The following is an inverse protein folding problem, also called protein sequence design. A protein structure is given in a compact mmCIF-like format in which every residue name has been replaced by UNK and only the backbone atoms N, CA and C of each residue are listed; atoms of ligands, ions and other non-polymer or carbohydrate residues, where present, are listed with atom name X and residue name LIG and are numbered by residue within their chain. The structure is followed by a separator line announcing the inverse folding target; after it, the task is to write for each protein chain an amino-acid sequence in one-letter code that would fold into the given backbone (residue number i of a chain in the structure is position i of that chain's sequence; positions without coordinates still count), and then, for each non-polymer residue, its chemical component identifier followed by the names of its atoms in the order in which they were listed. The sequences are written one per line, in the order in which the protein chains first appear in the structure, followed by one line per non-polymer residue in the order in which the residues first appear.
data_IF_984276739402
#
_entry.id   IF_984276739402
#
_cell.length_a   1.000
_cell.length_b   1.000
_cell.length_c   1.000
_cell.angle_alpha   90.00
_cell.angle_beta   90.00
_cell.angle_gamma   90.00
#
_symmetry.space_group_name_H-M   'P 1'
#
loop_
_entity.id
_entity.type
_entity.pdbx_description
1 polymer ?
#
# COMPACT_ATOMS: atom_id res chain seq x y z
N UNK A 1 10.17 5.25 15.31
CA UNK A 1 10.16 5.08 13.70
C UNK A 1 11.79 4.77 13.52
N UNK A 2 11.88 3.20 12.85
CA UNK A 2 12.71 2.69 12.64
C UNK A 2 13.01 2.84 10.95
N UNK A 3 14.34 3.94 10.52
CA UNK A 3 14.36 3.59 9.57
C UNK A 3 14.80 2.06 8.74
N UNK A 4 14.13 1.30 7.93
CA UNK A 4 14.72 0.70 6.90
C UNK A 4 15.15 1.39 5.91
N UNK A 5 16.07 1.00 5.45
CA UNK A 5 16.68 0.38 4.07
C UNK A 5 16.10 -0.18 2.89
N UNK A 6 15.68 0.38 2.03
CA UNK A 6 14.81 -0.74 0.98
C UNK A 6 16.10 -0.81 0.31
N UNK A 7 16.20 -1.95 -0.27
CA UNK A 7 17.37 -2.40 -0.93
C UNK A 7 17.35 -2.66 -2.69
N UNK A 8 15.78 -2.95 -2.50
CA UNK A 8 15.33 -3.26 -4.23
C UNK A 8 14.02 -2.57 -4.09
N UNK A 9 13.66 -2.43 -5.30
CA UNK A 9 12.10 -1.83 -5.87
C UNK A 9 11.55 -2.65 -5.29
N UNK A 10 10.42 -2.38 -4.47
CA UNK A 10 9.20 -2.94 -4.13
C UNK A 10 7.73 -2.84 -4.78
N UNK A 11 7.40 -3.46 -5.55
CA UNK A 11 6.06 -3.50 -6.19
C UNK A 11 4.70 -3.60 -5.48
N UNK A 12 4.33 -2.91 -4.82
CA UNK A 12 3.03 -2.65 -3.96
C UNK A 12 1.90 -2.14 -4.87
N UNK A 13 0.48 -2.69 -4.56
CA UNK A 13 -0.53 -1.96 -4.69
C UNK A 13 -1.10 -1.47 -3.61
N UNK A 14 -1.53 -0.53 -3.81
CA UNK A 14 -2.10 0.93 -3.14
C UNK A 14 -3.82 0.70 -3.42
N UNK A 15 -4.31 1.09 -2.20
CA UNK A 15 -5.59 1.81 -2.15
C UNK A 15 -5.80 3.14 -1.45
N UNK A 16 -6.22 3.90 -2.39
CA UNK A 16 -6.56 5.65 -1.52
C UNK A 16 -7.16 5.54 -0.71
N UNK A 17 -6.94 5.76 0.46
CA UNK A 17 -8.19 5.83 1.38
C UNK A 17 -9.14 7.43 0.72
N UNK A 18 -10.58 7.55 1.58
CA UNK A 18 -11.22 8.95 0.65
C UNK A 18 -11.22 9.95 1.42
N UNK A 19 -10.78 9.56 2.56
CA UNK A 19 -10.60 10.18 4.35
C UNK A 19 -9.67 9.92 5.09
N UNK A 20 -9.20 10.69 5.56
CA UNK A 20 -8.07 10.60 6.47
C UNK A 20 -8.68 11.33 7.92
N UNK A 21 -8.31 10.57 9.45
CA UNK A 21 -8.01 8.94 9.62
C UNK A 21 -9.17 7.74 9.12
N UNK A 22 -10.36 8.54 9.12
CA UNK A 22 -11.79 7.52 9.09
C UNK A 22 -11.92 6.61 7.62
N UNK A 23 -11.36 7.05 6.74
CA UNK A 23 -10.96 5.95 5.60
C UNK A 23 -9.76 5.07 5.23
N UNK A 24 -8.94 5.23 6.58
CA UNK A 24 -8.14 4.18 6.78
C UNK A 24 -8.21 2.61 6.79
N UNK A 25 -8.90 2.78 7.40
CA UNK A 25 -9.98 1.10 7.67
C UNK A 25 -10.64 0.58 6.26
N UNK A 26 -11.22 1.35 6.00
CA UNK A 26 -11.79 1.09 4.35
C UNK A 26 -10.64 0.36 3.30
N UNK A 27 -9.78 1.42 3.29
CA UNK A 27 -8.45 1.08 2.15
C UNK A 27 -7.73 -0.26 2.62
N UNK A 28 -7.48 -0.12 3.97
CA UNK A 28 -6.90 -1.84 4.59
C UNK A 28 -8.17 -3.06 4.31
N UNK A 29 -9.21 -2.37 4.84
CA UNK A 29 -9.76 -3.75 3.99
C UNK A 29 -10.61 -4.09 2.97
N UNK A 30 -10.55 -3.04 2.02
CA UNK A 30 -10.47 -3.50 0.24
C UNK A 30 -8.89 -4.15 -0.45
N UNK A 31 -7.82 -3.53 0.56
CA UNK A 31 -6.46 -4.44 0.12
C UNK A 31 -6.59 -5.85 0.64
N UNK A 32 -7.13 -6.11 2.02
CA UNK A 32 -7.14 -7.51 2.86
C UNK A 32 -8.13 -8.35 2.06
N UNK A 33 -9.39 -7.81 1.46
CA UNK A 33 -10.18 -8.86 0.81
C UNK A 33 -10.33 -8.89 -0.62
N UNK A 34 -9.39 -7.82 -1.15
CA UNK A 34 -9.20 -8.82 -3.09
C UNK A 34 -7.71 -9.15 -2.79
N UNK A 35 -6.78 -9.07 -1.83
CA UNK A 35 -5.57 -9.83 -1.85
C UNK A 35 -5.44 -10.46 -0.64
N UNK A 36 -5.47 -11.98 -1.10
CA UNK A 36 -4.72 -13.35 -0.09
C UNK A 36 -4.06 -12.51 0.67
N UNK A 37 -4.39 -12.66 1.98
CA UNK A 37 -3.58 -12.46 3.25
C UNK A 37 -1.88 -13.82 3.24
N UNK A 38 -0.86 -13.28 3.03
CA UNK A 38 0.33 -13.58 3.25
C UNK A 38 1.31 -13.72 4.38
N UNK A 39 1.98 -14.48 5.20
CA UNK A 39 2.56 -13.76 6.33
C UNK A 39 4.00 -13.52 5.59
N UNK A 40 4.16 -13.34 4.79
CA UNK A 40 5.66 -13.28 3.79
C UNK A 40 5.34 -11.81 3.32
N UNK A 41 4.06 -11.37 3.49
CA UNK A 41 3.92 -9.93 2.43
C UNK A 41 3.87 -9.01 3.36
N UNK A 42 4.73 -8.18 2.67
CA UNK A 42 4.59 -6.89 3.54
C UNK A 42 3.67 -5.99 3.20
N UNK A 43 3.14 -5.13 4.44
CA UNK A 43 2.07 -4.01 4.23
C UNK A 43 2.85 -2.70 4.66
N UNK A 44 2.38 -1.52 3.38
CA UNK A 44 2.91 -0.53 4.17
C UNK A 44 1.82 0.53 4.14
N UNK A 45 1.77 1.34 4.74
CA UNK A 45 1.07 2.37 4.76
C UNK A 45 1.78 4.23 4.62
N UNK A 46 1.28 4.18 3.17
CA UNK A 46 1.85 5.46 2.53
C UNK A 46 1.01 6.74 2.69
N UNK A 47 1.48 7.84 3.82
CA UNK A 47 0.65 9.01 4.28
C UNK A 47 1.72 10.21 3.61
N UNK A 48 0.60 10.71 2.59
CA UNK A 48 1.72 12.47 2.20
C UNK A 48 0.88 13.05 2.68
N UNK A 49 1.20 14.80 3.04
CA UNK A 49 0.52 15.67 2.88
C UNK A 49 0.65 16.03 1.58
N UNK A 50 -1.53 16.55 0.90
CA UNK A 50 -1.12 16.93 -0.38
C UNK A 50 -2.02 18.30 0.04
N UNK A 51 -2.27 19.65 -0.15
CA UNK A 51 -3.02 20.55 -0.07
C UNK A 51 -3.48 20.73 1.07
N UNK A 52 -3.10 20.94 2.18
CA UNK A 52 -3.74 20.54 4.09
C UNK A 52 -4.28 19.35 4.36
N UNK A 53 -4.94 18.31 2.85
CA UNK A 53 -5.30 16.84 3.75
C UNK A 53 -4.21 16.09 3.77
N UNK A 54 -4.25 15.01 4.29
CA UNK A 54 -3.53 13.76 4.44
C UNK A 54 -4.26 13.18 3.27
N UNK A 55 -3.18 12.65 2.50
CA UNK A 55 -3.65 11.51 1.97
C UNK A 55 -3.20 10.16 2.40
N UNK A 56 -3.78 9.18 2.62
CA UNK A 56 -3.55 7.72 2.94
C UNK A 56 -3.53 6.84 2.05
N UNK A 57 -2.75 6.56 1.70
CA UNK A 57 -2.77 4.98 1.02
C UNK A 57 -2.04 3.69 1.65
N UNK A 58 -3.08 2.82 2.11
CA UNK A 58 -3.24 1.33 2.43
C UNK A 58 -2.28 0.68 1.24
N UNK A 59 -1.61 0.09 1.69
CA UNK A 59 -0.64 -0.65 0.24
C UNK A 59 0.21 -2.05 0.71
N UNK A 60 0.31 -2.77 -0.34
CA UNK A 60 0.07 -4.40 0.17
C UNK A 60 1.33 -4.75 -1.09
N UNK A 61 2.40 -5.73 -0.65
CA UNK A 61 3.42 -5.60 -1.61
C UNK A 61 2.90 -7.18 -2.35
N UNK A 62 3.20 -6.08 -3.75
CA UNK A 62 2.73 -7.62 -4.80
C UNK A 62 3.85 -8.89 -4.73
N UNK A 63 3.42 -9.71 -5.05
CA UNK A 63 4.45 -11.00 -4.97
C UNK A 63 4.07 -11.12 -6.33
N UNK A 64 5.30 -11.90 -6.68
CA UNK A 64 5.57 -12.42 -8.27
C UNK A 64 4.67 -12.85 -9.16
N UNK A 65 3.86 -13.47 -8.53
CA UNK A 65 2.34 -14.05 -9.51
C UNK A 65 0.88 -13.15 -9.52
N UNK A 66 1.15 -12.08 -8.76
CA UNK A 66 -0.25 -11.11 -8.67
C UNK A 66 -0.16 -9.84 -9.48
N UNK A 67 0.38 -9.20 -10.21
CA UNK A 67 0.59 -8.33 -10.67
C UNK A 67 -0.30 -7.55 -12.10
N UNK A 68 -1.26 -9.02 -12.44
CA UNK A 68 -2.16 -9.00 -13.34
C UNK A 68 -3.59 -9.22 -12.57
N UNK A 69 -3.60 -9.35 -11.29
CA UNK A 69 -4.81 -10.27 -10.85
C UNK A 69 -5.56 -9.15 -10.23
N UNK A 70 -5.48 -8.45 -9.75
CA UNK A 70 -6.16 -6.84 -9.40
C UNK A 70 -6.38 -5.59 -9.83
N UNK A 71 -7.49 -4.72 -9.76
CA UNK A 71 -8.06 -3.95 -10.45
C UNK A 71 -7.48 -2.73 -9.36
N UNK A 72 -5.86 -2.73 -8.31
CA UNK A 72 -5.60 -1.80 -8.23
C UNK A 72 -4.43 -0.87 -8.36
N UNK A 73 -4.60 0.25 -7.73
CA UNK A 73 -3.27 1.29 -8.80
C UNK A 73 -1.98 0.57 -7.77
N UNK A 74 -1.07 -0.15 -9.28
CA UNK A 74 0.34 -0.11 -9.05
C UNK A 74 1.01 0.70 -8.22
N UNK A 75 1.84 0.55 -7.55
CA UNK A 75 3.11 1.31 -7.13
C UNK A 75 4.39 0.97 -6.75
N UNK A 76 5.39 1.46 -7.23
CA UNK A 76 6.42 0.99 -6.98
C UNK A 76 7.34 2.10 -5.94
N UNK A 77 7.63 1.08 -4.64
CA UNK A 77 8.50 1.80 -3.51
C UNK A 77 9.92 1.08 -4.08
N UNK A 78 10.66 2.91 -4.71
CA UNK A 78 11.84 2.31 -4.99
C UNK A 78 12.57 2.33 -4.04
N UNK A 79 13.50 1.51 -3.84
CA UNK A 79 14.67 1.65 -3.31
C UNK A 79 15.20 2.64 -2.70
N UNK A 80 16.05 3.09 -1.15
CA UNK A 80 16.34 4.41 -0.10
C UNK A 80 16.33 3.96 1.01
#
# INVERSE_FOLDING_TARGET
MEIININEDIKVFCVTATSFPDGILDAHERIHKTITFSADRRYFGISRPERNVIVYKASAEELENESEEYDFESFIIKKG
#
